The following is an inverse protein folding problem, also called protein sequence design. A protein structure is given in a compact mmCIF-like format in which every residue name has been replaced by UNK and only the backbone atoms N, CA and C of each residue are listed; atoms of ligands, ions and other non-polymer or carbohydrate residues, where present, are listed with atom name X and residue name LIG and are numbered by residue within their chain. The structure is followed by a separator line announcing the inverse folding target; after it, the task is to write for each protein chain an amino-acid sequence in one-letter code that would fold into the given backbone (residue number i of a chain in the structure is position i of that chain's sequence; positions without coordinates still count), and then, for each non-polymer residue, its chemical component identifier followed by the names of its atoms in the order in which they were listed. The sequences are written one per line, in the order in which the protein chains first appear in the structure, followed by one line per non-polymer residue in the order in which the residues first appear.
data_IF_027164956268
#
_entry.id   IF_027164956268
#
_cell.length_a   1.000
_cell.length_b   1.000
_cell.length_c   1.000
_cell.angle_alpha   90.00
_cell.angle_beta   90.00
_cell.angle_gamma   90.00
#
_symmetry.space_group_name_H-M   'P 1'
#
loop_
_entity.id
_entity.type
_entity.pdbx_description
1 polymer ?
#
# COMPACT_ATOMS: atom_id res chain seq x y z
N UNK A 1 10.42 -20.84 -2.64
CA UNK A 1 9.96 -19.67 -1.93
C UNK A 1 9.42 -20.37 -0.92
N UNK A 2 9.74 -19.75 0.43
CA UNK A 2 9.47 -20.53 1.80
C UNK A 2 8.03 -20.05 2.40
N UNK A 3 7.05 -20.91 2.43
CA UNK A 3 5.60 -20.51 2.87
C UNK A 3 5.93 -19.92 3.95
N UNK A 4 5.82 -18.59 4.78
CA UNK A 4 6.01 -18.42 5.53
C UNK A 4 4.33 -19.18 6.03
N UNK A 5 3.66 -20.14 6.89
CA UNK A 5 2.63 -19.93 7.56
C UNK A 5 2.10 -18.60 8.18
N UNK A 6 1.01 -17.97 7.90
CA UNK A 6 1.32 -16.54 8.53
C UNK A 6 -0.44 -16.77 9.84
N UNK A 7 -0.69 -17.21 10.69
CA UNK A 7 -1.74 -17.20 11.95
C UNK A 7 -2.45 -16.14 11.82
N UNK A 8 -3.92 -16.50 11.21
CA UNK A 8 -4.59 -15.00 10.81
C UNK A 8 -5.54 -14.89 12.10
N UNK A 9 -5.97 -15.91 12.68
CA UNK A 9 -6.83 -16.12 14.07
C UNK A 9 -6.02 -17.01 14.75
N UNK A 10 -5.98 -16.69 16.45
CA UNK A 10 -4.96 -17.44 17.00
C UNK A 10 -6.11 -17.56 18.30
N UNK A 11 -6.57 -18.38 18.55
CA UNK A 11 -6.83 -19.15 19.82
C UNK A 11 -8.27 -18.26 19.93
N UNK A 12 -9.23 -17.79 19.35
CA UNK A 12 -10.76 -17.18 19.21
C UNK A 12 -11.49 -18.25 20.04
N UNK A 13 -12.58 -17.72 20.74
CA UNK A 13 -13.58 -18.51 21.22
C UNK A 13 -14.86 -17.02 21.27
N UNK A 14 -15.76 -17.51 21.26
CA UNK A 14 -17.31 -16.70 21.55
C UNK A 14 -18.52 -17.49 21.07
N UNK A 15 -19.50 -16.84 21.85
CA UNK A 15 -20.82 -17.26 21.41
C UNK A 15 -21.56 -16.61 21.21
N UNK A 16 -22.60 -16.74 19.73
CA UNK A 16 -23.92 -15.91 19.84
C UNK A 16 -24.97 -16.77 20.09
N UNK A 17 -26.09 -15.77 21.05
CA UNK A 17 -26.89 -16.16 21.11
C UNK A 17 -28.25 -16.38 19.93
N UNK A 18 -29.35 -16.76 20.07
CA UNK A 18 -30.44 -17.06 18.80
C UNK A 18 -31.31 -15.82 19.11
N UNK A 19 -31.32 -15.14 17.96
CA UNK A 19 -31.98 -13.67 17.66
C UNK A 19 -31.07 -12.01 18.35
N UNK A 20 -29.73 -12.91 18.32
CA UNK A 20 -29.15 -11.99 18.99
C UNK A 20 -27.84 -11.47 17.42
N UNK A 21 -27.80 -9.90 17.41
CA UNK A 21 -27.17 -9.14 16.33
C UNK A 21 -25.76 -8.85 17.12
N UNK A 22 -24.42 -9.09 16.23
CA UNK A 22 -23.02 -9.40 17.36
C UNK A 22 -22.02 -8.69 15.37
N UNK A 23 -21.74 -7.34 16.19
CA UNK A 23 -20.95 -6.88 15.10
C UNK A 23 -19.03 -7.11 15.32
N UNK A 24 -18.54 -7.59 14.43
CA UNK A 24 -16.85 -7.92 14.23
C UNK A 24 -16.23 -6.78 13.82
N UNK A 25 -15.54 -5.78 14.81
CA UNK A 25 -14.70 -4.62 14.17
C UNK A 25 -13.33 -4.95 14.16
N UNK A 26 -12.21 -3.91 13.69
CA UNK A 26 -10.84 -4.26 13.62
C UNK A 26 -10.50 -3.77 12.31
N UNK A 27 -8.85 -3.78 12.20
CA UNK A 27 -8.69 -3.29 11.13
C UNK A 27 -8.64 -4.32 10.05
N UNK A 28 -8.33 -3.79 8.69
CA UNK A 28 -8.16 -4.03 7.13
C UNK A 28 -7.24 -5.57 7.98
N UNK A 29 -7.21 -6.76 7.73
CA UNK A 29 -6.59 -8.05 7.84
C UNK A 29 -6.13 -8.69 9.33
N UNK A 30 -7.07 -8.30 9.99
CA UNK A 30 -7.13 -8.63 11.48
C UNK A 30 -7.89 -9.84 11.97
N UNK A 31 -8.91 -10.53 10.11
CA UNK A 31 -8.89 -11.60 10.22
C UNK A 31 -10.60 -11.78 10.33
N UNK A 32 -11.21 -10.69 10.50
CA UNK A 32 -13.02 -10.71 10.46
C UNK A 32 -13.65 -11.30 9.02
N UNK A 33 -13.50 -11.00 7.76
CA UNK A 33 -13.91 -12.05 6.68
C UNK A 33 -13.15 -13.21 6.53
N UNK A 34 -12.05 -13.60 7.57
CA UNK A 34 -11.95 -15.34 8.01
C UNK A 34 -12.34 -15.77 8.37
N UNK A 35 -12.83 -14.87 9.95
CA UNK A 35 -13.83 -15.36 10.84
C UNK A 35 -15.53 -15.93 9.87
N UNK A 36 -16.13 -14.70 9.09
CA UNK A 36 -17.02 -15.19 8.37
C UNK A 36 -16.70 -16.32 7.86
N UNK A 37 -15.89 -16.30 6.58
CA UNK A 37 -15.27 -17.71 5.74
C UNK A 37 -15.26 -19.30 6.29
N UNK A 38 -15.05 -19.20 8.09
CA UNK A 38 -15.12 -20.01 9.18
C UNK A 38 -16.37 -19.99 9.11
N UNK A 39 -17.10 -19.48 9.42
CA UNK A 39 -18.70 -19.82 10.05
C UNK A 39 -19.80 -19.90 8.74
N UNK A 40 -19.62 -19.52 7.80
CA UNK A 40 -19.85 -20.34 6.28
C UNK A 40 -19.12 -21.40 5.60
N UNK A 41 -18.50 -22.05 6.49
CA UNK A 41 -17.85 -23.35 6.20
C UNK A 41 -16.57 -23.55 4.82
N UNK A 42 -16.36 -22.39 4.20
CA UNK A 42 -16.12 -21.87 3.23
C UNK A 42 -14.08 -22.43 2.96
N UNK A 43 -13.73 -22.12 4.59
CA UNK A 43 -12.60 -22.72 4.94
C UNK A 43 -12.90 -23.04 6.18
N UNK A 44 -11.94 -24.07 6.51
CA UNK A 44 -12.08 -24.93 8.18
C UNK A 44 -10.87 -24.39 8.94
N UNK A 45 -11.38 -24.44 10.21
CA UNK A 45 -9.93 -24.62 11.55
C UNK A 45 -9.42 -25.34 11.33
N UNK A 46 -7.94 -24.86 11.27
CA UNK A 46 -6.57 -25.93 11.57
C UNK A 46 -7.37 -26.10 13.39
N UNK A 47 -7.69 -25.75 14.40
CA UNK A 47 -7.69 -26.40 15.49
C UNK A 47 -8.85 -25.75 16.28
N UNK A 48 -9.87 -26.30 16.85
CA UNK A 48 -11.06 -26.23 17.55
C UNK A 48 -12.40 -26.38 16.62
N UNK A 49 -13.23 -25.69 16.91
CA UNK A 49 -14.60 -26.65 16.52
C UNK A 49 -15.39 -24.98 15.93
N UNK A 50 -16.66 -25.12 15.44
CA UNK A 50 -17.41 -24.41 15.02
C UNK A 50 -18.84 -25.27 15.13
N UNK A 51 -19.27 -24.49 16.03
CA UNK A 51 -21.36 -25.32 16.10
C UNK A 51 -21.69 -23.49 15.52
N UNK A 52 -22.92 -24.54 14.75
CA UNK A 52 -24.01 -23.14 14.12
C UNK A 52 -25.45 -24.09 13.96
N UNK A 53 -26.42 -24.07 14.55
CA UNK A 53 -27.96 -24.65 14.03
C UNK A 53 -28.77 -23.28 13.92
N UNK A 54 -29.26 -24.27 12.56
CA UNK A 54 -30.08 -23.39 11.13
C UNK A 54 -29.82 -23.09 10.16
N UNK A 55 -30.62 -22.90 9.59
CA UNK A 55 -30.15 -22.49 8.06
C UNK A 55 -29.19 -21.09 8.14
N UNK A 56 -28.02 -20.89 7.82
CA UNK A 56 -27.19 -19.87 7.21
C UNK A 56 -27.34 -19.63 6.00
N UNK A 57 -27.89 -17.93 6.10
CA UNK A 57 -27.98 -17.46 5.20
C UNK A 57 -26.24 -16.30 4.71
N UNK A 58 -25.49 -16.49 4.13
CA UNK A 58 -24.30 -15.54 3.61
C UNK A 58 -24.52 -14.67 2.33
N UNK A 59 -24.27 -12.83 2.96
CA UNK A 59 -23.62 -12.06 1.87
C UNK A 59 -22.76 -11.65 1.94
N UNK A 60 -21.23 -12.94 2.15
CA UNK A 60 -20.06 -12.82 1.40
C UNK A 60 -20.42 -12.79 0.13
N UNK A 61 -20.78 -13.68 -0.60
CA UNK A 61 -20.62 -13.81 -2.10
C UNK A 61 -22.02 -13.79 -2.79
N UNK A 62 -22.16 -12.25 -2.73
CA UNK A 62 -23.41 -11.73 -3.49
C UNK A 62 -23.56 -12.53 -4.78
N UNK A 63 -24.69 -12.87 -5.19
CA UNK A 63 -24.36 -13.01 -6.86
C UNK A 63 -24.17 -14.71 -7.28
N UNK A 64 -23.25 -15.83 -6.36
CA UNK A 64 -22.76 -16.05 -6.47
C UNK A 64 -23.51 -17.49 -6.78
N UNK A 65 -23.12 -18.13 -8.25
CA UNK A 65 -23.77 -18.63 -9.28
C UNK A 65 -24.94 -18.12 -9.92
N UNK A 66 -24.84 -16.85 -10.29
CA UNK A 66 -25.37 -15.96 -11.37
C UNK A 66 -25.35 -16.25 -12.58
N UNK A 67 -26.43 -17.27 -13.30
CA UNK A 67 -25.75 -17.28 -14.88
C UNK A 67 -25.55 -16.20 -16.14
N UNK A 68 -24.61 -15.64 -16.50
CA UNK A 68 -24.82 -14.62 -17.39
C UNK A 68 -25.67 -14.39 -18.23
N UNK A 69 -26.41 -15.36 -19.07
CA UNK A 69 -27.26 -15.70 -20.07
C UNK A 69 -28.48 -15.64 -19.46
N UNK A 70 -28.73 -15.85 -18.47
CA UNK A 70 -30.20 -16.48 -17.80
C UNK A 70 -30.68 -14.76 -17.49
N UNK A 71 -31.53 -14.58 -17.67
CA UNK A 71 -32.92 -13.90 -17.23
C UNK A 71 -32.63 -13.32 -15.82
N UNK A 72 -32.77 -11.96 -15.11
CA UNK A 72 -32.88 -11.85 -13.65
C UNK A 72 -33.89 -12.77 -12.88
N UNK A 73 -35.03 -13.06 -13.66
CA UNK A 73 -35.88 -14.33 -12.91
C UNK A 73 -36.00 -15.67 -12.49
N UNK A 74 -34.92 -16.10 -13.79
CA UNK A 74 -34.28 -17.46 -13.45
C UNK A 74 -32.85 -17.02 -12.69
N UNK A 75 -32.53 -16.60 -12.76
CA UNK A 75 -31.25 -16.16 -11.91
C UNK A 75 -31.51 -16.06 -10.17
N UNK A 76 -33.00 -15.86 -10.12
CA UNK A 76 -33.50 -16.02 -9.10
C UNK A 76 -33.72 -17.28 -8.88
N UNK A 77 -34.54 -18.39 -9.28
CA UNK A 77 -34.29 -19.18 -8.61
C UNK A 77 -33.62 -20.27 -8.61
N UNK A 78 -32.69 -19.93 -9.02
CA UNK A 78 -31.08 -20.78 -9.44
C UNK A 78 -30.58 -19.97 -7.95
N UNK A 79 -30.09 -18.82 -7.62
CA UNK A 79 -29.67 -18.36 -6.54
C UNK A 79 -30.48 -18.76 -5.02
N UNK A 80 -31.89 -18.83 -5.31
CA UNK A 80 -32.42 -18.92 -4.05
C UNK A 80 -32.43 -20.73 -3.67
N UNK A 81 -32.23 -21.42 -4.83
CA UNK A 81 -32.31 -22.91 -4.45
C UNK A 81 -30.77 -23.22 -3.92
N UNK A 82 -29.76 -22.27 -4.50
CA UNK A 82 -28.57 -22.75 -3.58
C UNK A 82 -28.94 -22.35 -2.66
N UNK A 83 -29.62 -20.97 -1.56
CA UNK A 83 -29.67 -21.52 -0.40
C UNK A 83 -30.39 -22.39 0.07
N UNK A 84 -31.04 -23.19 -0.59
CA UNK A 84 -31.77 -24.23 -0.06
C UNK A 84 -33.12 -24.40 -0.24
N UNK A 85 -33.83 -22.91 -0.81
CA UNK A 85 -35.13 -22.77 -0.57
C UNK A 85 -36.00 -23.88 -2.08
N UNK A 86 -37.08 -24.41 -1.35
CA UNK A 86 -37.96 -25.12 -2.52
C UNK A 86 -38.48 -24.39 -3.96
N UNK A 87 -38.96 -24.86 -4.66
CA UNK A 87 -39.81 -23.87 -5.69
C UNK A 87 -40.76 -23.74 -5.48
N UNK A 88 -41.70 -23.87 -4.46
CA UNK A 88 -42.81 -23.53 -4.01
C UNK A 88 -42.39 -22.33 -3.13
N UNK A 89 -41.07 -21.98 -2.19
CA UNK A 89 -41.14 -21.60 -1.49
C UNK A 89 -40.30 -19.73 -2.03
N UNK A 90 -39.64 -20.31 -3.05
CA UNK A 90 -39.05 -19.02 -4.31
C UNK A 90 -40.70 -18.71 -4.89
N UNK A 91 -41.24 -19.48 -5.52
CA UNK A 91 -42.82 -19.01 -5.82
C UNK A 91 -43.55 -18.18 -4.96
N UNK A 92 -43.62 -18.47 -3.71
CA UNK A 92 -44.51 -17.47 -2.87
C UNK A 92 -43.83 -16.55 -2.63
N UNK A 93 -42.16 -15.84 -2.76
CA UNK A 93 -41.29 -15.34 -2.05
C UNK A 93 -40.91 -14.41 -3.74
N UNK A 94 -41.48 -14.70 -4.98
CA UNK A 94 -40.80 -13.77 -6.47
C UNK A 94 -40.72 -12.18 -5.83
N UNK A 95 -42.62 -12.11 -6.08
CA UNK A 95 -42.82 -11.01 -6.14
C UNK A 95 -42.15 -10.07 -5.03
N UNK A 96 -42.11 -10.34 -4.09
CA UNK A 96 -41.53 -9.84 -3.04
C UNK A 96 -39.90 -9.50 -3.14
N UNK A 97 -39.12 -10.49 -3.85
CA UNK A 97 -37.94 -10.41 -4.41
C UNK A 97 -37.69 -9.17 -5.03
N UNK A 98 -38.40 -9.48 -6.20
CA UNK A 98 -38.60 -8.48 -7.45
C UNK A 98 -38.78 -7.37 -7.24
N UNK A 99 -39.97 -6.72 -6.51
CA UNK A 99 -40.23 -5.73 -5.86
C UNK A 99 -38.98 -5.01 -4.73
N UNK A 100 -38.57 -5.82 -4.17
CA UNK A 100 -37.14 -5.39 -3.22
C UNK A 100 -35.94 -5.05 -4.24
N UNK A 101 -35.56 -6.31 -5.32
CA UNK A 101 -34.76 -5.19 -6.12
C UNK A 101 -34.69 -4.17 -7.00
N UNK A 102 -36.33 -3.84 -7.46
CA UNK A 102 -36.48 -2.08 -7.72
C UNK A 102 -36.00 -2.26 -9.50
N UNK A 103 -36.09 -4.04 -10.21
CA UNK A 103 -35.62 -4.08 -10.97
C UNK A 103 -37.50 -5.12 -12.55
N UNK A 104 -38.03 -4.89 -11.71
CA UNK A 104 -39.13 -4.76 -12.39
C UNK A 104 -39.15 -4.93 -13.73
N UNK A 105 -38.84 -3.74 -14.49
CA UNK A 105 -38.93 -3.61 -15.82
C UNK A 105 -37.77 -4.65 -16.76
N UNK A 106 -36.64 -4.57 -16.18
CA UNK A 106 -35.55 -5.32 -16.41
C UNK A 106 -35.23 -6.66 -15.85
N UNK A 107 -36.51 -7.58 -15.42
CA UNK A 107 -36.26 -8.80 -14.61
C UNK A 107 -36.31 -9.76 -15.62
N UNK A 108 -36.58 -9.58 -16.66
CA UNK A 108 -36.74 -10.88 -17.73
C UNK A 108 -36.01 -10.61 -18.84
N UNK A 109 -34.60 -9.75 -18.79
CA UNK A 109 -33.61 -9.60 -19.42
C UNK A 109 -32.14 -9.98 -18.82
N UNK A 110 -31.14 -10.91 -19.89
CA UNK A 110 -30.50 -11.53 -19.36
C UNK A 110 -29.59 -10.41 -18.70
N UNK A 111 -29.06 -11.57 -17.38
CA UNK A 111 -28.21 -10.47 -16.45
C UNK A 111 -27.01 -9.94 -16.74
N UNK A 112 -26.45 -10.19 -17.92
CA UNK A 112 -25.16 -10.06 -18.58
C UNK A 112 -25.09 -8.16 -18.75
N UNK A 113 -26.30 -8.07 -19.34
CA UNK A 113 -27.08 -6.33 -19.43
C UNK A 113 -27.22 -5.71 -18.51
N UNK A 114 -27.16 -6.16 -16.84
CA UNK A 114 -27.14 -5.46 -15.95
C UNK A 114 -25.93 -4.53 -15.37
N UNK A 115 -26.22 -3.24 -15.19
CA UNK A 115 -24.82 -2.65 -14.35
C UNK A 115 -24.71 -3.40 -13.15
N UNK A 116 -23.76 -3.17 -12.79
CA UNK A 116 -22.65 -3.41 -11.42
C UNK A 116 -23.99 -3.49 -10.44
N UNK A 117 -24.62 -2.21 -10.29
CA UNK A 117 -25.58 -1.80 -9.20
C UNK A 117 -26.69 -2.60 -9.41
N UNK A 118 -27.20 -2.79 -10.72
CA UNK A 118 -28.61 -4.12 -10.85
C UNK A 118 -28.47 -4.95 -10.32
N UNK A 119 -27.39 -6.03 -10.96
CA UNK A 119 -26.72 -7.24 -10.33
C UNK A 119 -26.78 -7.16 -8.62
N UNK A 120 -25.99 -6.49 -8.07
CA UNK A 120 -25.81 -6.45 -6.86
C UNK A 120 -27.46 -6.14 -6.20
N UNK A 121 -27.97 -5.45 -6.93
CA UNK A 121 -29.38 -5.34 -6.20
C UNK A 121 -30.27 -6.53 -6.14
N UNK A 122 -29.85 -6.97 -7.18
CA UNK A 122 -30.83 -8.67 -7.52
C UNK A 122 -30.05 -9.86 -6.78
N UNK A 123 -28.98 -9.38 -6.43
CA UNK A 123 -28.18 -10.54 -5.82
C UNK A 123 -28.57 -9.97 -4.17
N UNK A 124 -28.42 -9.15 -3.72
CA UNK A 124 -28.90 -8.59 -2.34
C UNK A 124 -30.24 -8.63 -2.07
N UNK A 125 -31.23 -8.63 -2.95
CA UNK A 125 -32.50 -9.25 -2.84
C UNK A 125 -32.99 -10.75 -2.75
N UNK A 126 -32.38 -11.27 -3.54
CA UNK A 126 -32.69 -12.59 -3.24
C UNK A 126 -32.18 -13.24 -1.65
N UNK A 127 -30.63 -13.01 -1.46
CA UNK A 127 -30.15 -13.36 -0.27
C UNK A 127 -30.64 -13.19 1.06
N UNK A 128 -31.59 -11.46 0.85
CA UNK A 128 -32.40 -11.34 2.29
C UNK A 128 -34.00 -11.53 1.93
N UNK A 129 -34.23 -12.26 1.89
CA UNK A 129 -35.57 -12.67 1.56
C UNK A 129 -35.54 -14.44 1.80
N UNK A 130 -34.09 -15.04 2.06
CA UNK A 130 -34.42 -16.34 2.34
C UNK A 130 -34.65 -16.38 3.89
N UNK A 131 -35.36 -17.41 4.14
CA UNK A 131 -35.57 -17.47 5.83
C UNK A 131 -34.14 -18.14 6.34
N UNK A 132 -33.85 -17.10 6.82
CA UNK A 132 -32.29 -17.56 7.59
C UNK A 132 -32.47 -17.77 8.98
N UNK A 133 -32.13 -18.71 9.94
CA UNK A 133 -31.96 -18.79 11.53
C UNK A 133 -30.76 -17.99 11.30
N UNK A 134 -29.68 -17.69 10.73
CA UNK A 134 -28.10 -16.78 10.78
C UNK A 134 -28.21 -16.19 9.63
N UNK A 135 -27.98 -14.89 9.59
CA UNK A 135 -27.58 -14.13 8.72
C UNK A 135 -26.22 -13.35 8.71
N UNK A 136 -24.94 -13.81 8.04
CA UNK A 136 -23.81 -13.61 7.79
C UNK A 136 -23.63 -12.45 6.89
N UNK A 137 -23.20 -10.91 7.19
CA UNK A 137 -22.88 -9.64 6.52
C UNK A 137 -21.26 -9.41 6.20
N UNK A 138 -20.79 -9.46 5.10
CA UNK A 138 -19.69 -8.84 5.13
C UNK A 138 -19.61 -7.44 4.40
N UNK A 139 -19.29 -6.63 4.92
CA UNK A 139 -18.88 -4.97 4.23
C UNK A 139 -19.87 -4.53 3.42
N UNK A 140 -21.31 -5.31 2.80
CA UNK A 140 -21.52 -5.26 1.52
C UNK A 140 -23.19 -4.51 1.90
N UNK A 141 -23.39 -3.65 2.49
CA UNK A 141 -24.27 -2.71 2.77
C UNK A 141 -24.08 -1.14 1.94
N UNK A 142 -23.13 -1.22 1.06
CA UNK A 142 -22.53 -0.16 0.38
C UNK A 142 -23.41 -0.75 -1.05
N UNK A 143 -24.42 -1.69 -1.68
CA UNK A 143 -24.80 -1.96 -2.58
C UNK A 143 -26.04 -0.93 -2.84
N UNK A 144 -25.88 -0.73 -4.82
CA UNK A 144 -27.13 0.93 -4.98
C UNK A 144 -26.63 1.97 -4.28
N UNK A 145 -27.58 2.99 -4.32
CA UNK A 145 -27.39 4.39 -4.21
C UNK A 145 -28.21 4.76 -2.78
N UNK A 146 -28.19 5.59 -2.16
CA UNK A 146 -28.39 6.13 -0.54
C UNK A 146 -29.83 5.50 -0.30
N UNK A 147 -30.94 5.46 -1.34
CA UNK A 147 -32.24 5.12 -0.76
C UNK A 147 -32.28 4.22 -0.87
N UNK A 148 -31.56 2.97 -1.69
CA UNK A 148 -31.50 1.79 -2.00
C UNK A 148 -30.84 1.19 -0.07
N UNK A 149 -29.89 1.90 -0.26
CA UNK A 149 -28.72 1.61 1.40
C UNK A 149 -29.46 1.60 2.47
N UNK A 150 -30.71 2.48 2.19
CA UNK A 150 -31.67 2.92 3.28
C UNK A 150 -32.77 1.89 3.91
N UNK A 151 -32.77 1.29 2.17
CA UNK A 151 -33.97 0.42 2.39
C UNK A 151 -33.61 -1.31 2.70
N UNK A 152 -31.75 -1.70 2.37
CA UNK A 152 -30.94 -2.55 2.82
C UNK A 152 -31.56 -2.76 4.08
N UNK A 153 -31.02 -1.36 4.68
CA UNK A 153 -30.64 -1.60 6.54
C UNK A 153 -31.90 -1.55 7.21
N UNK A 154 -32.70 -1.23 6.52
CA UNK A 154 -34.66 -0.89 7.29
C UNK A 154 -34.83 -2.36 7.43
N UNK A 155 -34.49 -3.20 6.09
CA UNK A 155 -35.00 -4.62 5.83
C UNK A 155 -33.95 -5.54 6.76
N UNK A 156 -33.04 -5.24 7.38
CA UNK A 156 -32.30 -5.87 8.09
C UNK A 156 -32.61 -5.73 10.02
N UNK A 157 -32.97 -4.46 9.77
CA UNK A 157 -34.04 -4.28 11.37
C UNK A 157 -35.05 -5.14 11.29
N UNK A 158 -35.73 -5.22 10.13
CA UNK A 158 -36.94 -5.96 10.31
C UNK A 158 -36.84 -7.52 10.79
N UNK A 159 -35.58 -8.17 9.80
CA UNK A 159 -35.46 -9.56 10.02
C UNK A 159 -34.74 -10.01 11.08
N UNK A 160 -33.77 -8.92 12.26
CA UNK A 160 -33.37 -9.03 13.37
C UNK A 160 -34.58 -8.88 14.48
N UNK A 161 -35.75 -8.50 14.07
CA UNK A 161 -36.53 -7.87 15.34
C UNK A 161 -37.66 -9.31 15.16
N UNK A 162 -37.71 -10.00 13.69
CA UNK A 162 -38.52 -11.15 13.53
C UNK A 162 -37.26 -12.44 14.61
N UNK A 163 -35.99 -11.74 14.90
CA UNK A 163 -35.70 -12.97 15.91
C UNK A 163 -34.61 -13.70 14.91
N UNK A 164 -34.48 -13.23 13.75
CA UNK A 164 -32.63 -13.93 13.13
C UNK A 164 -31.58 -13.30 13.93
N UNK A 165 -30.43 -14.36 14.00
CA UNK A 165 -29.30 -13.95 14.68
C UNK A 165 -28.38 -13.27 13.25
N UNK A 166 -28.06 -12.46 13.39
CA UNK A 166 -26.73 -11.70 13.17
C UNK A 166 -25.86 -11.64 13.31
N UNK A 167 -24.38 -11.70 11.91
CA UNK A 167 -23.39 -11.78 12.73
C UNK A 167 -22.55 -10.34 11.29
N UNK A 168 -22.49 -9.52 11.68
CA UNK A 168 -21.76 -8.60 10.37
C UNK A 168 -20.31 -7.81 10.77
N UNK A 169 -19.76 -7.92 9.35
CA UNK A 169 -18.89 -7.27 9.40
C UNK A 169 -19.20 -5.68 8.69
N UNK A 170 -19.09 -4.56 9.49
CA UNK A 170 -18.75 -3.31 8.82
C UNK A 170 -17.89 -2.67 9.20
N UNK A 171 -17.29 -1.29 8.18
CA UNK A 171 -16.29 -0.39 8.31
C UNK A 171 -17.11 0.75 9.35
N UNK A 172 -18.55 0.95 8.93
CA UNK A 172 -19.51 1.79 9.56
C UNK A 172 -19.67 1.31 11.03
N UNK A 173 -19.04 2.34 12.31
CA UNK A 173 -19.19 1.53 13.72
C UNK A 173 -20.51 2.13 13.66
N UNK A 174 -21.15 3.25 13.37
CA UNK A 174 -22.75 4.17 13.24
C UNK A 174 -23.31 2.63 13.03
N UNK A 175 -23.30 1.94 12.04
CA UNK A 175 -24.52 1.10 11.55
C UNK A 175 -24.75 -0.09 12.33
N UNK A 176 -23.43 -0.79 12.90
CA UNK A 176 -22.72 -1.31 13.97
C UNK A 176 -23.89 -1.17 14.73
N UNK A 177 -24.07 -0.26 15.85
CA UNK A 177 -24.71 0.59 17.07
C UNK A 177 -25.61 0.77 16.52
N UNK A 178 -26.06 0.70 15.71
CA UNK A 178 -27.65 0.75 15.18
C UNK A 178 -28.77 -0.61 15.02
N UNK A 179 -27.64 -1.72 14.20
CA UNK A 179 -28.32 -3.01 14.37
C UNK A 179 -27.71 -3.68 15.58
N UNK A 180 -26.37 -3.80 15.92
CA UNK A 180 -26.13 -5.35 16.58
C UNK A 180 -26.23 -4.93 18.15
N UNK A 181 -26.54 -6.13 19.00
CA UNK A 181 -26.39 -5.96 20.64
C UNK A 181 -25.64 -5.81 21.11
N UNK A 182 -24.43 -6.22 20.41
CA UNK A 182 -23.00 -6.71 20.99
C UNK A 182 -22.04 -6.35 19.86
N UNK A 183 -20.48 -6.03 19.86
CA UNK A 183 -19.75 -6.47 19.20
C UNK A 183 -18.74 -7.02 19.95
N UNK A 184 -17.73 -7.50 19.07
CA UNK A 184 -16.55 -8.29 19.09
C UNK A 184 -15.23 -7.43 18.73
N UNK A 185 -14.33 -6.79 19.43
CA UNK A 185 -13.13 -6.35 18.38
C UNK A 185 -12.11 -7.37 18.40
N UNK A 186 -11.45 -7.56 17.14
CA UNK A 186 -10.56 -8.34 16.73
C UNK A 186 -9.27 -7.52 16.44
N UNK A 187 -8.23 -7.91 16.70
CA UNK A 187 -6.89 -7.15 16.62
C UNK A 187 -6.01 -8.43 17.14
N UNK A 188 -4.93 -8.23 15.51
CA UNK A 188 -4.01 -9.27 15.24
C UNK A 188 -3.97 -11.22 15.34
N UNK A 189 -5.55 -11.07 15.50
CA UNK A 189 -6.44 -12.41 15.24
C UNK A 189 -6.71 -12.86 16.72
N UNK A 190 -6.96 -11.73 17.51
CA UNK A 190 -7.35 -12.12 18.76
C UNK A 190 -8.24 -11.44 19.74
N UNK A 191 -9.40 -11.87 20.36
CA UNK A 191 -10.08 -10.93 20.97
C UNK A 191 -9.91 -9.96 21.68
N UNK A 192 -9.61 -8.84 21.34
CA UNK A 192 -9.11 -7.42 22.18
C UNK A 192 -10.49 -7.46 23.39
N UNK A 193 -11.47 -7.38 22.50
CA UNK A 193 -12.25 -6.66 23.48
C UNK A 193 -13.90 -7.33 22.98
N UNK A 194 -15.22 -6.97 24.25
CA UNK A 194 -16.08 -7.75 24.02
C UNK A 194 -17.62 -7.33 24.25
N UNK A 195 -18.27 -6.56 24.25
CA UNK A 195 -19.36 -6.26 25.06
C UNK A 195 -20.24 -5.01 23.96
N UNK A 196 -21.01 -4.10 25.15
CA UNK A 196 -21.76 -3.38 24.20
C UNK A 196 -21.08 -2.50 23.05
N UNK A 197 -21.63 -2.28 21.87
CA UNK A 197 -21.20 -1.68 20.38
C UNK A 197 -20.69 -0.25 21.09
N UNK A 198 -21.22 0.72 21.74
CA UNK A 198 -20.43 2.01 22.08
C UNK A 198 -19.09 1.85 23.14
N UNK A 199 -19.00 0.77 24.28
CA UNK A 199 -17.82 0.47 24.84
C UNK A 199 -16.92 -0.20 23.91
N UNK A 200 -17.00 -1.00 23.12
CA UNK A 200 -16.01 -1.50 22.48
C UNK A 200 -15.66 -0.74 21.10
N UNK A 201 -16.47 0.05 20.58
CA UNK A 201 -16.19 1.41 19.44
C UNK A 201 -15.14 2.38 20.25
N UNK A 202 -15.50 2.81 21.25
CA UNK A 202 -15.05 3.56 21.83
C UNK A 202 -13.03 3.37 22.22
N UNK A 203 -13.07 2.03 22.87
CA UNK A 203 -11.59 1.75 22.44
C UNK A 203 -11.24 1.16 21.68
N UNK A 204 -11.68 0.56 20.44
CA UNK A 204 -11.19 0.70 18.94
C UNK A 204 -10.78 2.11 18.63
N UNK A 205 -11.75 3.47 19.03
CA UNK A 205 -10.88 4.09 18.45
C UNK A 205 -10.20 4.84 18.77
N UNK A 206 -9.90 4.98 20.16
CA UNK A 206 -8.71 5.30 21.16
C UNK A 206 -7.38 4.20 20.40
N UNK A 207 -7.35 3.34 20.37
CA UNK A 207 -6.51 2.67 19.97
C UNK A 207 -6.34 3.30 18.32
N UNK A 208 -7.25 3.56 17.58
CA UNK A 208 -6.46 4.03 16.17
C UNK A 208 -5.87 5.09 16.07
N UNK A 209 -6.92 5.93 17.20
CA UNK A 209 -5.92 7.29 17.49
C UNK A 209 -4.59 7.27 18.19
N UNK A 210 -4.27 7.09 18.66
CA UNK A 210 -2.85 6.17 19.50
C UNK A 210 -1.86 5.70 18.29
N UNK A 211 -2.81 4.91 17.36
CA UNK A 211 -1.39 4.46 16.50
C UNK A 211 -1.59 5.38 15.13
N UNK A 212 -2.38 6.52 15.00
CA UNK A 212 -1.73 7.29 14.04
C UNK A 212 -0.99 8.67 14.86
N UNK A 213 -1.11 8.89 15.68
CA UNK A 213 -0.24 9.73 16.51
C UNK A 213 1.39 8.94 16.28
N UNK A 214 1.35 7.63 16.35
CA UNK A 214 3.05 6.65 17.14
C UNK A 214 3.10 6.67 15.02
N UNK A 215 2.60 6.49 14.19
CA UNK A 215 2.91 7.25 13.12
C UNK A 215 3.69 8.01 12.27
N UNK A 216 2.40 8.97 12.37
CA UNK A 216 2.66 10.02 12.39
C UNK A 216 4.20 10.82 12.88
N UNK A 217 4.20 11.00 13.85
CA UNK A 217 5.99 11.05 15.11
C UNK A 217 6.99 9.86 14.34
N UNK A 218 6.68 8.84 13.81
CA UNK A 218 7.67 7.48 13.16
C UNK A 218 8.01 8.69 11.77
N UNK A 219 7.34 9.15 10.82
CA UNK A 219 7.42 10.07 9.62
C UNK A 219 7.72 11.12 9.95
N UNK A 220 7.57 11.60 11.02
CA UNK A 220 8.13 12.68 11.21
C UNK A 220 9.69 12.72 11.52
N UNK A 221 9.79 11.94 12.27
CA UNK A 221 11.40 11.33 12.57
C UNK A 221 12.32 10.65 11.66
N UNK A 222 11.21 10.24 10.78
CA UNK A 222 11.93 9.80 9.32
C UNK A 222 12.36 10.78 8.41
N UNK A 223 11.19 11.43 8.06
CA UNK A 223 11.45 12.84 7.42
C UNK A 223 13.05 13.86 7.51
N UNK A 224 12.97 13.99 8.93
CA UNK A 224 14.02 15.17 9.92
C UNK A 224 15.81 14.36 9.58
N UNK A 225 15.30 13.06 9.68
CA UNK A 225 16.66 12.56 9.43
C UNK A 225 17.06 12.28 8.02
N UNK A 226 16.33 12.22 6.95
CA UNK A 226 16.47 12.34 5.34
C UNK A 226 16.99 13.92 5.14
N UNK A 227 16.18 15.17 6.08
CA UNK A 227 17.06 16.19 5.30
C UNK A 227 17.90 16.36 6.08
N UNK A 228 18.44 15.96 7.38
CA UNK A 228 19.83 16.08 7.80
C UNK A 228 20.67 15.68 7.00
N UNK A 229 20.81 14.31 6.07
CA UNK A 229 21.69 13.58 5.99
C UNK A 229 21.84 14.13 4.11
N UNK A 230 20.53 15.12 3.44
CA UNK A 230 20.86 15.93 2.65
C UNK A 230 21.40 17.40 3.15
N UNK A 231 21.22 17.71 3.96
CA UNK A 231 22.43 18.84 4.45
C UNK A 231 23.42 18.49 4.64
N UNK A 232 23.81 17.04 4.83
CA UNK A 232 25.14 17.10 5.12
C UNK A 232 26.09 16.46 3.94
N UNK A 233 25.42 16.29 2.99
CA UNK A 233 25.94 16.35 1.98
C UNK A 233 25.77 17.49 0.78
N UNK A 234 25.28 18.28 0.88
CA UNK A 234 25.33 19.44 0.16
C UNK A 234 26.14 20.02 0.91
N UNK A 235 26.41 20.12 2.31
CA UNK A 235 27.63 21.15 3.15
C UNK A 235 28.94 20.28 2.67
N UNK A 236 29.35 18.70 2.16
CA UNK A 236 30.66 18.14 1.80
C UNK A 236 30.61 18.25 0.36
N UNK A 237 29.58 18.55 -0.84
CA UNK A 237 29.68 18.73 -1.71
C UNK A 237 30.45 20.35 -2.22
N UNK A 238 29.79 20.97 -1.22
CA UNK A 238 30.02 22.56 -0.98
C UNK A 238 31.85 22.78 -0.43
N UNK A 239 32.15 22.16 0.49
CA UNK A 239 33.58 21.98 0.93
C UNK A 239 34.73 21.26 -0.30
N UNK A 240 33.77 20.29 -1.02
CA UNK A 240 35.18 19.82 -2.21
C UNK A 240 34.87 20.71 -3.54
N UNK A 241 33.92 21.91 -3.24
CA UNK A 241 34.01 22.84 -4.66
C UNK A 241 34.89 23.63 -3.91
N UNK A 242 34.68 24.25 -3.34
CA UNK A 242 35.82 25.07 -2.51
C UNK A 242 37.10 24.70 -2.25
N UNK A 243 37.93 23.54 -1.97
CA UNK A 243 38.39 22.84 -1.80
C UNK A 243 39.09 22.95 -3.70
N UNK A 244 38.09 22.22 -4.08
CA UNK A 244 39.03 22.74 -6.04
C UNK A 244 39.19 23.52 -6.57
N UNK A 245 38.44 25.00 -5.89
CA UNK A 245 38.60 26.38 -6.92
C UNK A 245 40.06 26.57 -6.03
N UNK A 246 40.10 26.06 -4.70
CA UNK A 246 41.71 26.44 -3.92
C UNK A 246 42.53 26.23 -5.02
N UNK A 247 42.88 24.66 -5.40
CA UNK A 247 43.47 24.18 -6.62
C UNK A 247 43.88 24.52 -7.77
N UNK A 248 42.73 24.66 -8.02
CA UNK A 248 42.68 25.60 -9.86
C UNK A 248 43.18 26.92 -9.93
N UNK A 249 43.82 27.61 -8.87
CA UNK A 249 44.03 28.80 -8.95
C UNK A 249 45.83 28.74 -8.95
N UNK A 250 46.02 29.85 -10.19
CA UNK A 250 47.43 29.84 -10.74
C UNK A 250 48.27 30.77 -9.52
N UNK A 251 49.37 30.09 -9.07
CA UNK A 251 50.48 31.24 -8.38
C UNK A 251 51.59 31.44 -8.67
N UNK A 252 52.50 32.49 -8.70
CA UNK A 252 53.45 33.00 -9.04
C UNK A 252 53.70 34.32 -9.72
N UNK A 253 54.61 34.68 -9.77
CA UNK A 253 54.83 36.55 -10.39
C UNK A 253 53.85 36.93 -11.35
N UNK A 254 53.31 36.13 -12.53
CA UNK A 254 52.73 36.44 -13.66
C UNK A 254 53.75 36.99 -14.87
N UNK A 255 54.95 37.31 -14.51
CA UNK A 255 56.10 37.30 -15.52
C UNK A 255 56.22 36.14 -16.96
N UNK A 256 55.59 35.14 -16.37
CA UNK A 256 55.61 33.75 -17.47
C UNK A 256 54.74 32.88 -17.06
N UNK A 257 53.68 32.54 -17.33
CA UNK A 257 52.89 31.47 -17.69
C UNK A 257 52.68 30.57 -18.75
N UNK A 258 51.79 29.48 -18.10
CA UNK A 258 51.12 28.49 -19.01
C UNK A 258 50.14 28.58 -20.18
N UNK A 259 50.45 28.49 -21.42
CA UNK A 259 49.21 29.29 -22.31
C UNK A 259 48.11 27.61 -22.68
N UNK A 260 48.89 26.48 -22.88
CA UNK A 260 48.01 25.25 -23.28
C UNK A 260 48.80 24.25 -22.79
N UNK A 261 48.12 23.22 -22.12
CA UNK A 261 48.81 22.10 -21.88
C UNK A 261 47.95 20.87 -22.15
N UNK A 262 48.70 19.82 -22.86
CA UNK A 262 48.69 18.91 -23.79
C UNK A 262 49.48 17.76 -23.40
N UNK A 263 48.37 16.57 -23.04
CA UNK A 263 49.14 15.10 -22.63
C UNK A 263 48.75 14.02 -23.31
N UNK A 264 49.97 13.20 -23.45
CA UNK A 264 49.71 12.20 -24.84
C UNK A 264 50.51 10.92 -24.07
N UNK A 265 49.74 9.97 -24.52
CA UNK A 265 50.00 8.58 -24.31
C UNK A 265 51.25 8.28 -24.72
N UNK A 266 51.79 6.97 -24.54
CA UNK A 266 53.24 5.93 -24.85
C UNK A 266 53.04 6.13 -26.37
N UNK A 267 51.97 6.13 -26.86
CA UNK A 267 51.90 6.13 -28.93
C UNK A 267 52.03 7.52 -29.25
N UNK A 268 51.96 8.33 -28.43
CA UNK A 268 52.33 9.90 -29.35
C UNK A 268 50.55 10.61 -29.39
N UNK A 269 49.31 9.74 -28.81
CA UNK A 269 47.93 10.27 -29.09
C UNK A 269 47.69 11.11 -27.36
N UNK A 270 46.95 12.09 -28.15
CA UNK A 270 46.49 12.81 -26.92
C UNK A 270 45.70 12.45 -26.39
N UNK A 271 45.65 12.52 -24.97
CA UNK A 271 44.41 11.77 -24.17
C UNK A 271 44.70 12.19 -23.02
N UNK A 272 43.25 12.48 -22.54
CA UNK A 272 42.85 12.58 -21.11
C UNK A 272 42.59 11.58 -19.80
N UNK A 273 43.06 10.15 -20.24
CA UNK A 273 42.50 9.51 -19.86
C UNK A 273 43.72 8.25 -19.85
N UNK A 274 44.57 7.67 -18.56
CA UNK A 274 45.48 7.20 -18.69
C UNK A 274 45.44 6.20 -17.97
N UNK A 275 45.84 4.85 -17.80
CA UNK A 275 45.94 3.91 -17.71
C UNK A 275 46.91 3.59 -16.17
N UNK A 276 46.65 2.88 -15.00
CA UNK A 276 47.82 3.08 -14.17
C UNK A 276 49.28 2.18 -14.49
N UNK A 277 50.38 3.11 -14.54
CA UNK A 277 51.39 2.30 -15.07
C UNK A 277 51.79 2.76 -16.58
N UNK A 278 50.62 3.59 -17.08
CA UNK A 278 51.71 3.74 -18.28
C UNK A 278 51.88 5.56 -18.32
N UNK A 279 53.14 5.00 -19.14
CA UNK A 279 53.91 6.44 -19.68
C UNK A 279 52.84 7.66 -19.78
N UNK A 280 52.85 8.97 -19.33
CA UNK A 280 52.04 10.16 -19.85
C UNK A 280 53.49 11.42 -20.40
N UNK A 281 52.96 11.60 -21.09
CA UNK A 281 53.72 12.65 -21.81
C UNK A 281 52.94 13.81 -21.39
N UNK A 282 54.00 15.35 -20.91
CA UNK A 282 52.98 16.58 -20.77
C UNK A 282 53.62 17.79 -21.93
N UNK A 283 53.26 18.00 -22.93
CA UNK A 283 53.61 19.12 -23.50
C UNK A 283 53.12 20.63 -22.81
N UNK A 284 53.76 21.37 -22.48
CA UNK A 284 54.14 22.35 -22.08
C UNK A 284 54.14 23.58 -22.47
N UNK A 285 53.26 24.21 -23.29
CA UNK A 285 53.59 25.85 -23.67
C UNK A 285 53.54 26.69 -22.67
N UNK A 286 54.34 27.92 -22.87
CA UNK A 286 54.03 28.83 -21.98
C UNK A 286 54.64 29.83 -22.72
N UNK A 287 54.13 30.95 -21.68
CA UNK A 287 54.28 32.68 -22.57
C UNK A 287 55.50 33.43 -21.75
N UNK A 288 56.25 34.21 -21.95
CA UNK A 288 57.25 35.02 -21.15
C UNK A 288 56.60 36.48 -21.40
N UNK A 289 55.98 37.57 -20.52
CA UNK A 289 55.74 38.84 -21.10
C UNK A 289 57.41 39.35 -20.89
N UNK A 290 57.93 39.16 -19.88
CA UNK A 290 59.36 40.06 -19.71
C UNK A 290 60.60 39.02 -19.14
N UNK A 291 61.84 39.68 -19.72
CA UNK A 291 62.68 38.89 -19.22
C UNK A 291 63.02 38.50 -18.13
N UNK A 292 62.88 37.23 -18.10
CA UNK A 292 62.99 35.94 -16.52
C UNK A 292 63.78 35.15 -16.63
N UNK A 293 64.77 35.88 -15.90
CA UNK A 293 66.03 34.57 -15.86
C UNK A 293 65.51 33.47 -14.53
N UNK A 294 66.13 32.56 -14.31
CA UNK A 294 66.06 31.33 -13.39
C UNK A 294 64.27 31.25 -13.10
N UNK A 295 63.62 30.88 -14.29
CA UNK A 295 62.32 30.96 -14.29
C UNK A 295 62.26 29.10 -14.03
N UNK A 296 61.12 29.39 -12.61
CA UNK A 296 60.83 27.84 -12.23
C UNK A 296 59.69 27.44 -12.69
N UNK A 297 59.33 26.27 -13.42
CA UNK A 297 57.80 26.00 -13.62
C UNK A 297 57.36 24.62 -12.39
N UNK A 298 56.23 25.10 -12.18
CA UNK A 298 55.76 23.88 -11.09
C UNK A 298 54.45 23.20 -11.24
N UNK A 299 53.96 21.66 -11.74
CA UNK A 299 52.56 21.36 -11.62
C UNK A 299 52.83 20.60 -10.95
N UNK A 300 51.22 20.23 -10.54
CA UNK A 300 50.63 19.23 -9.76
C UNK A 300 49.65 18.31 -10.18
N UNK A 301 49.78 17.18 -9.88
CA UNK A 301 48.46 16.08 -9.72
C UNK A 301 48.22 16.12 -8.73
N UNK A 302 46.19 16.12 -8.77
CA UNK A 302 45.44 15.58 -7.86
C UNK A 302 44.83 14.56 -7.90
N UNK A 303 44.49 13.90 -7.05
CA UNK A 303 43.40 13.45 -7.28
C UNK A 303 41.54 14.22 -7.30
N UNK A 304 40.72 13.23 -7.77
CA UNK A 304 39.42 13.97 -7.76
C UNK A 304 38.89 14.63 -6.16
N UNK A 305 39.21 13.61 -5.51
CA UNK A 305 39.06 14.40 -3.88
C UNK A 305 39.87 15.48 -3.40
N UNK A 306 40.73 15.89 -4.59
CA UNK A 306 41.75 17.34 -3.86
C UNK A 306 43.31 16.22 -3.43
N UNK A 307 42.54 15.35 -3.22
CA UNK A 307 44.26 14.67 -2.38
C UNK A 307 45.68 14.94 -3.52
N UNK A 308 46.83 15.26 -2.97
CA UNK A 308 48.00 15.00 -3.51
C UNK A 308 48.71 14.06 -4.43
N UNK A 309 48.89 13.99 -5.87
CA UNK A 309 49.37 12.50 -5.93
C UNK A 309 50.93 12.67 -6.37
N UNK A 310 51.13 14.05 -6.79
CA UNK A 310 52.25 14.24 -7.59
C UNK A 310 52.60 15.48 -7.87
N UNK A 311 53.72 15.97 -7.51
CA UNK A 311 54.27 17.12 -8.17
C UNK A 311 55.74 17.42 -8.71
N UNK A 312 55.89 18.28 -9.65
CA UNK A 312 57.30 18.07 -10.18
C UNK A 312 57.82 19.82 -10.18
N UNK A 313 58.67 20.25 -10.39
CA UNK A 313 59.70 21.35 -10.49
C UNK A 313 60.26 21.58 -11.29
N UNK A 314 59.91 22.10 -12.53
CA UNK A 314 61.45 22.30 -13.59
C UNK A 314 62.13 23.31 -14.13
N UNK A 315 63.04 23.38 -13.55
CA UNK A 315 64.03 24.45 -13.91
C UNK A 315 64.77 24.54 -15.22
N UNK A 316 64.20 25.33 -15.89
CA UNK A 316 65.34 26.14 -16.79
C UNK A 316 67.05 26.12 -16.58
N UNK A 317 67.11 25.33 -17.14
CA UNK A 317 68.84 25.38 -17.51
C UNK A 317 69.39 26.46 -18.21
N UNK A 318 70.17 26.92 -17.94
CA UNK A 318 70.53 28.17 -18.75
C UNK A 318 71.42 27.71 -20.30
N UNK A 319 70.42 27.61 -21.50
CA UNK A 319 70.96 26.72 -23.10
C UNK A 319 72.77 26.94 -23.00
N UNK A 320 72.73 25.69 -23.55
CA UNK A 320 74.40 25.86 -24.01
C UNK A 320 74.93 27.30 -24.87
N UNK A 321 73.92 27.26 -25.47
CA UNK A 321 74.09 28.74 -26.35
C UNK A 321 74.12 30.00 -25.72
N UNK A 322 73.96 30.54 -24.62
CA UNK A 322 73.25 31.65 -24.23
C UNK A 322 75.25 31.79 -23.03
N UNK A 323 76.05 31.02 -22.77
CA UNK A 323 77.47 31.03 -22.83
C UNK A 323 78.61 31.69 -24.19
N UNK A 324 78.63 32.67 -23.97
CA UNK A 324 78.97 33.96 -24.95
C UNK A 324 79.65 35.04 -24.38
#
# INVERSE_FOLDING_TARGET
IRDRNRVVLDNISFSIKKGEAVGLVGKNGCGKSTTLKLLTKIIYPNSGTIEMCGRVSSLIELGAGFHPDMSGRENIYTNAAIFGLTKKEIDARLDDIIAFSELEDFIDNPVRTYSSGMYMRLAFAVAINVDADILLIDEILAVGDANYQAKCFNKLREIKAEGTTIVIVSHSLGQIEQICDRSIWIKNGLIEAEGTPKDVHLKYLDYMNQERMEQAEKEQLRQAKLEREQMEKKKEEERIKKERAKVNSRYGSEDARFTDIHMYNEAGEESRIFKTGEKVILDLGYHVDNKVTDAVFGFGIFRNDALWCYGCLLYTSPSPRDRG
#
